data_IF_240512835156
#
_entry.id   IF_240512835156
#
_cell.length_a   1.000
_cell.length_b   1.000
_cell.length_c   1.000
_cell.angle_alpha   90.00
_cell.angle_beta   90.00
_cell.angle_gamma   90.00
#
_symmetry.space_group_name_H-M   'P 1'
#
loop_
_entity.id
_entity.type
_entity.pdbx_description
1 polymer ?
#
# COMPACT_ATOMS: atom_id res chain seq x y z
N UNK A 1 17.36 -0.48 -12.47
CA UNK A 1 15.94 -0.78 -12.74
C UNK A 1 16.11 -1.30 -13.94
N UNK A 2 15.27 -2.40 -14.00
CA UNK A 2 15.45 -3.51 -15.29
C UNK A 2 14.60 -2.66 -16.31
N UNK A 3 13.25 -1.41 -15.76
CA UNK A 3 12.45 -0.45 -17.02
C UNK A 3 13.62 0.59 -17.18
N UNK A 4 13.04 0.89 -18.16
CA UNK A 4 12.96 2.17 -18.68
C UNK A 4 12.28 3.12 -18.27
N UNK A 5 12.63 4.05 -18.10
CA UNK A 5 12.08 5.73 -17.18
C UNK A 5 11.21 5.94 -17.38
N UNK A 6 10.58 6.27 -18.90
CA UNK A 6 9.22 5.95 -19.50
C UNK A 6 8.35 5.00 -18.87
N UNK A 7 8.69 3.76 -19.09
CA UNK A 7 7.98 2.67 -18.43
C UNK A 7 7.74 2.43 -17.10
N UNK A 8 8.79 3.00 -16.59
CA UNK A 8 8.60 2.80 -15.09
C UNK A 8 7.28 3.64 -14.41
N UNK A 9 7.57 5.01 -15.23
CA UNK A 9 6.59 6.08 -14.95
C UNK A 9 4.99 5.93 -15.21
N UNK A 10 4.72 5.21 -16.43
CA UNK A 10 4.02 4.72 -16.90
C UNK A 10 3.16 3.42 -15.53
N UNK A 11 3.78 2.66 -15.74
CA UNK A 11 3.80 1.40 -14.19
C UNK A 11 3.19 2.33 -13.27
N UNK A 12 3.77 3.36 -12.41
CA UNK A 12 3.25 3.99 -11.23
C UNK A 12 2.38 4.35 -11.50
N UNK A 13 1.94 5.45 -13.10
CA UNK A 13 0.53 6.04 -12.69
C UNK A 13 -0.48 5.25 -13.00
N UNK A 14 -0.41 4.13 -13.88
CA UNK A 14 -1.43 2.75 -13.50
C UNK A 14 -1.61 2.39 -12.20
N UNK A 15 -0.72 2.14 -11.48
CA UNK A 15 -0.83 1.55 -10.08
C UNK A 15 -1.89 2.71 -9.07
N UNK A 16 -1.17 4.11 -9.32
CA UNK A 16 -1.47 5.27 -8.81
C UNK A 16 -3.49 5.33 -8.96
N UNK A 17 -3.19 5.48 -10.46
CA UNK A 17 -5.01 5.01 -10.33
C UNK A 17 -6.04 4.26 -10.25
N UNK A 18 -5.42 2.70 -10.38
CA UNK A 18 -6.26 2.13 -9.84
C UNK A 18 -5.77 1.13 -9.31
N UNK A 19 -5.17 1.18 -8.41
CA UNK A 19 -4.86 0.47 -7.40
C UNK A 19 -4.32 1.11 -5.76
N UNK A 20 -3.79 2.18 -5.63
CA UNK A 20 -3.85 3.02 -4.47
C UNK A 20 -4.78 3.28 -3.66
N UNK A 21 -5.10 3.41 -2.54
CA UNK A 21 -5.58 3.87 -1.35
C UNK A 21 -4.39 4.18 0.13
N UNK A 22 -5.09 5.17 0.82
CA UNK A 22 -4.65 5.49 1.78
C UNK A 22 -3.96 4.33 2.78
N UNK A 23 -3.96 3.79 2.58
CA UNK A 23 -3.49 2.16 3.44
C UNK A 23 -2.39 1.06 2.88
N UNK A 24 -2.69 1.06 1.64
CA UNK A 24 -1.89 0.00 0.80
C UNK A 24 -2.25 0.17 -0.88
N UNK A 25 -1.94 -0.59 -1.65
CA UNK A 25 -2.02 -1.25 -2.90
C UNK A 25 -3.50 -2.14 -2.75
N UNK A 26 -4.35 -2.18 -3.54
CA UNK A 26 -5.31 -2.52 -3.97
C UNK A 26 -4.65 -3.86 -4.91
N UNK A 27 -5.19 -5.18 -4.53
CA UNK A 27 -4.78 -6.50 -5.36
C UNK A 27 -5.35 -6.49 -6.90
N UNK A 28 -6.54 -5.94 -6.92
CA UNK A 28 -7.48 -5.62 -7.87
C UNK A 28 -8.36 -3.70 -8.29
N UNK A 29 -7.95 -3.38 -9.36
CA UNK A 29 -8.52 -2.33 -9.79
C UNK A 29 -9.99 -2.47 -9.23
N UNK A 30 -10.38 -1.38 -8.83
CA UNK A 30 -12.13 -1.16 -8.10
C UNK A 30 -13.13 -0.85 -9.79
N UNK A 31 -12.41 -1.03 -10.91
CA UNK A 31 -13.80 -0.52 -11.98
C UNK A 31 -13.24 -2.13 -12.80
N UNK A 32 -12.56 -3.47 -12.19
CA UNK A 32 -12.83 -4.58 -12.45
C UNK A 32 -14.28 -4.96 -12.41
N UNK A 33 -14.79 -5.81 -13.36
CA UNK A 33 -15.98 -6.52 -12.79
C UNK A 33 -15.81 -7.43 -11.83
N UNK A 34 -15.05 -8.09 -10.95
CA UNK A 34 -14.79 -9.30 -10.42
C UNK A 34 -14.00 -8.44 -9.00
N UNK A 35 -14.23 -6.86 -8.89
CA UNK A 35 -13.71 -6.55 -7.74
C UNK A 35 -14.57 -6.69 -6.66
N UNK A 36 -13.84 -6.79 -5.75
CA UNK A 36 -14.39 -7.12 -3.88
C UNK A 36 -13.15 -6.20 -3.24
N UNK A 37 -14.00 -4.93 -2.84
CA UNK A 37 -13.62 -4.05 -1.96
C UNK A 37 -13.17 -4.35 -0.10
N UNK A 38 -14.36 -5.36 0.02
CA UNK A 38 -15.05 -5.51 1.38
C UNK A 38 -14.74 -7.11 1.56
N UNK A 39 -13.82 -7.41 3.01
CA UNK A 39 -13.72 -8.57 3.67
C UNK A 39 -14.85 -9.06 4.42
N UNK A 40 -15.53 -9.09 3.28
CA UNK A 40 -17.14 -9.83 3.80
C UNK A 40 -18.06 -10.94 3.99
N UNK A 41 -18.72 -11.47 4.69
CA UNK A 41 -19.34 -12.43 4.12
C UNK A 41 -18.87 -13.63 4.36
N UNK A 42 -19.24 -15.15 3.61
CA UNK A 42 -18.44 -16.72 4.59
C UNK A 42 -17.02 -16.08 4.30
N UNK A 43 -16.44 -17.55 4.65
CA UNK A 43 -15.06 -17.79 5.26
C UNK A 43 -14.41 -17.70 3.12
N UNK A 44 -15.29 -18.12 2.40
CA UNK A 44 -14.58 -18.26 1.37
C UNK A 44 -15.15 -17.15 0.48
N UNK A 45 -16.19 -15.86 0.81
CA UNK A 45 -15.74 -15.13 0.38
C UNK A 45 -14.70 -14.16 0.53
N UNK A 46 -14.58 -14.08 1.81
CA UNK A 46 -14.02 -13.23 2.77
C UNK A 46 -12.33 -13.37 2.07
N UNK A 47 -11.72 -15.08 2.22
CA UNK A 47 -10.48 -15.19 1.43
C UNK A 47 -10.60 -14.80 -0.17
N UNK A 48 -11.43 -15.14 -0.78
CA UNK A 48 -11.43 -14.18 -2.17
C UNK A 48 -11.12 -12.97 -2.18
N UNK A 49 -11.66 -11.81 -1.32
CA UNK A 49 -11.47 -10.70 -1.54
C UNK A 49 -10.08 -10.49 -1.42
N UNK A 50 -9.26 -11.09 -0.52
CA UNK A 50 -7.94 -10.52 -0.26
C UNK A 50 -6.95 -10.48 -1.78
N UNK A 51 -7.12 -10.93 -2.97
CA UNK A 51 -6.95 -11.43 -4.06
C UNK A 51 -7.69 -10.47 -4.66
N UNK A 52 -8.92 -9.79 -4.56
CA UNK A 52 -9.82 -9.40 -5.76
C UNK A 52 -10.07 -7.35 -5.00
N UNK A 53 -9.33 -7.06 -4.71
CA UNK A 53 -9.61 -5.88 -4.19
C UNK A 53 -9.19 -5.19 -2.74
N UNK A 54 -8.63 -5.52 -1.82
CA UNK A 54 -7.89 -5.83 -0.52
C UNK A 54 -6.73 -4.62 -0.48
N UNK A 55 -6.50 -3.88 0.36
CA UNK A 55 -5.41 -3.14 -0.33
C UNK A 55 -4.31 -3.90 1.18
N UNK A 56 -2.68 -3.75 0.62
CA UNK A 56 -2.21 -4.70 1.44
C UNK A 56 -0.78 -3.42 1.49
N UNK A 57 -0.63 -3.12 3.07
CA UNK A 57 0.79 -1.80 3.31
C UNK A 57 1.93 -2.81 2.65
N UNK A 58 2.27 -3.54 2.59
CA UNK A 58 3.46 -3.94 2.13
C UNK A 58 3.48 -4.10 0.85
N UNK A 59 2.72 -4.20 -0.07
CA UNK A 59 2.67 -3.24 -1.66
C UNK A 59 3.10 -2.05 -1.59
N UNK A 60 2.34 -1.12 -0.61
CA UNK A 60 2.45 0.53 -0.70
C UNK A 60 4.34 1.04 -0.59
N UNK A 61 4.92 0.04 0.42
CA UNK A 61 6.79 0.14 0.50
C UNK A 61 7.10 0.12 -0.91
N UNK A 62 6.37 -1.01 -1.62
CA UNK A 62 7.59 -1.34 -3.12
C UNK A 62 7.27 -0.27 -3.52
N UNK A 63 5.45 0.44 -4.09
CA UNK A 63 5.21 1.62 -4.82
C UNK A 63 6.24 2.81 -4.17
N UNK A 64 6.59 3.12 -3.14
CA UNK A 64 6.74 4.54 -2.16
C UNK A 64 8.06 4.07 -3.17
N UNK A 65 9.14 3.07 -3.12
CA UNK A 65 10.41 3.16 -3.13
C UNK A 65 10.42 3.35 -4.82
N UNK A 66 9.28 2.19 -5.63
CA UNK A 66 9.51 2.60 -7.37
C UNK A 66 9.04 4.18 -7.75
N UNK A 67 8.46 5.04 -6.90
CA UNK A 67 8.25 6.68 -7.01
C UNK A 67 9.45 7.14 -6.58
N UNK A 68 10.11 7.24 -5.69
CA UNK A 68 11.33 7.99 -5.09
C UNK A 68 12.54 7.37 -6.41
N UNK A 69 12.51 6.30 -6.67
CA UNK A 69 13.53 5.97 -7.71
C UNK A 69 13.37 7.24 -9.19
N UNK A 70 11.95 6.79 -9.65
CA UNK A 70 11.66 7.81 -10.67
C UNK A 70 11.81 9.15 -10.41
N UNK A 71 11.09 9.66 -9.04
CA UNK A 71 10.69 10.96 -8.64
C UNK A 71 11.87 11.19 -7.54
N UNK A 72 12.84 11.20 -7.34
CA UNK A 72 14.26 11.76 -6.43
C UNK A 72 13.99 13.10 -5.63
N UNK A 73 13.44 14.09 -6.34
CA UNK A 73 13.09 14.55 -5.92
C UNK A 73 11.60 15.41 -4.83
N UNK A 74 11.01 14.01 -4.86
CA UNK A 74 9.63 14.40 -4.70
C UNK A 74 9.92 13.41 -3.05
N UNK A 75 10.82 13.81 -2.01
CA UNK A 75 10.93 12.95 -0.85
C UNK A 75 9.86 13.64 -0.17
N UNK A 76 9.17 14.71 0.08
CA UNK A 76 8.02 14.94 0.70
C UNK A 76 6.82 14.40 0.45
N UNK A 77 6.48 13.89 -0.53
CA UNK A 77 5.55 13.05 -1.04
C UNK A 77 5.64 11.93 -0.90
N UNK A 78 6.83 11.32 -0.73
CA UNK A 78 6.96 9.57 -0.56
C UNK A 78 7.00 9.58 0.81
N UNK A 79 7.20 10.18 1.63
CA UNK A 79 6.86 10.23 3.41
C UNK A 79 5.34 10.58 3.79
N UNK A 80 4.56 11.20 2.59
CA UNK A 80 3.67 11.69 2.79
C UNK A 80 2.59 10.57 2.78
N UNK A 81 2.84 9.09 1.91
CA UNK A 81 2.53 8.23 1.79
C UNK A 81 2.64 6.94 2.95
N UNK A 82 3.47 6.84 3.52
CA UNK A 82 3.60 6.41 4.85
C UNK A 82 2.82 6.85 5.86
N UNK A 83 2.77 8.47 6.07
CA UNK A 83 1.90 8.78 7.39
C UNK A 83 0.81 8.30 8.08
N UNK A 84 -0.32 7.77 7.26
CA UNK A 84 -1.23 7.28 7.88
C UNK A 84 -0.87 5.98 8.54
N UNK A 85 0.18 5.73 8.78
CA UNK A 85 0.33 4.60 9.50
C UNK A 85 1.61 4.82 10.63
N UNK A 86 2.20 5.74 10.50
CA UNK A 86 2.54 6.37 11.85
C UNK A 86 1.77 7.30 12.75
N UNK A 87 0.52 7.68 12.27
CA UNK A 87 -0.05 8.75 12.83
C UNK A 87 -1.64 8.31 13.27
N UNK A 88 -1.76 6.70 12.79
CA UNK A 88 -3.21 6.14 13.70
C UNK A 88 -3.58 6.23 14.92
N UNK A 89 -4.22 6.47 15.64
CA UNK A 89 -4.88 7.00 16.74
C UNK A 89 -5.65 5.53 17.35
N UNK A 90 -4.87 5.11 18.68
CA UNK A 90 -5.61 3.50 19.12
C UNK A 90 -5.12 2.42 18.30
N UNK A 91 -4.16 2.41 17.85
CA UNK A 91 -3.44 1.19 17.91
C UNK A 91 -1.94 0.33 18.28
N UNK A 92 -2.22 -0.74 18.38
CA UNK A 92 -1.28 -1.59 19.40
C UNK A 92 0.19 -1.40 19.09
N UNK A 93 0.97 -0.50 18.14
CA UNK A 93 1.88 0.46 18.03
C UNK A 93 2.12 -0.45 16.57
N UNK A 94 1.33 -0.80 15.59
CA UNK A 94 1.70 -1.67 14.90
C UNK A 94 0.74 -1.49 13.54
N UNK A 95 1.31 -2.15 12.50
CA UNK A 95 0.23 -1.87 10.93
C UNK A 95 -0.54 -3.35 10.75
N UNK A 96 -1.92 -3.27 10.63
CA UNK A 96 -2.56 -4.33 10.09
C UNK A 96 -2.19 -5.25 9.34
N UNK A 97 -2.17 -6.50 8.99
CA UNK A 97 -1.62 -7.08 7.90
C UNK A 97 -3.03 -6.55 6.64
N UNK A 98 -4.01 -6.48 6.17
CA UNK A 98 -4.72 -5.71 5.21
C UNK A 98 -5.75 -4.99 5.56
N UNK A 99 -5.91 -4.63 4.54
CA UNK A 99 -7.39 -3.29 4.75
C UNK A 99 -8.60 -3.49 3.79
N UNK A 100 -9.83 -2.93 3.86
CA UNK A 100 -10.50 -3.24 2.55
C UNK A 100 -10.05 -2.21 1.69
N UNK A 101 -10.25 -2.72 0.51
CA UNK A 101 -10.00 -1.31 -0.37
C UNK A 101 -10.70 -0.70 -0.81
N UNK A 102 -12.36 -0.44 -0.36
CA UNK A 102 -13.04 0.54 -0.07
C UNK A 102 -13.19 0.86 1.09
N UNK A 103 -13.67 2.56 1.08
CA UNK A 103 -14.31 3.43 2.23
C UNK A 103 -14.87 2.26 2.90
N UNK A 104 -14.65 2.29 4.63
CA UNK A 104 -13.93 3.38 5.17
C UNK A 104 -12.57 2.89 5.55
N UNK A 105 -12.08 1.27 4.50
CA UNK A 105 -10.95 0.60 4.84
C UNK A 105 -10.34 0.29 6.26
N UNK A 106 -11.45 -0.71 6.71
CA UNK A 106 -11.48 -1.30 7.94
C UNK A 106 -10.22 -2.32 8.03
N UNK A 107 -9.58 -2.27 8.72
CA UNK A 107 -8.46 -3.49 8.63
C UNK A 107 -9.28 -5.00 9.17
N UNK A 108 -8.24 -5.53 8.40
CA UNK A 108 -8.85 -7.29 8.50
C UNK A 108 -7.20 -8.02 8.77
N UNK A 109 -7.25 -9.05 8.78
CA UNK A 109 -5.95 -10.36 8.98
C UNK A 109 -5.57 -10.04 10.66
N UNK A 110 -4.17 -10.09 10.40
CA UNK A 110 -3.55 -9.57 11.99
C UNK A 110 -3.55 -8.43 12.16
N UNK A 111 -3.45 -7.96 13.41
CA UNK A 111 -3.83 -6.19 14.15
C UNK A 111 -2.51 -5.59 13.72
N UNK A 112 -1.50 -6.84 14.36
CA UNK A 112 0.30 -5.93 13.43
C UNK A 112 0.78 -7.12 12.94
N UNK A 113 1.14 -7.16 11.76
CA UNK A 113 1.69 -8.05 10.94
C UNK A 113 3.11 -7.26 10.26
N UNK A 114 4.10 -8.06 10.86
CA UNK A 114 5.49 -7.91 10.67
C UNK A 114 5.54 -8.11 9.08
N UNK A 115 4.93 -8.16 8.25
CA UNK A 115 5.47 -8.39 7.22
C UNK A 115 5.40 -6.10 6.84
N UNK A 116 3.90 -6.04 7.16
CA UNK A 116 3.01 -5.26 6.63
C UNK A 116 4.40 -3.53 7.74
N UNK A 117 4.60 -4.17 8.82
CA UNK A 117 5.77 -3.11 9.70
C UNK A 117 7.06 -3.26 9.05
N UNK A 118 7.75 -4.12 9.17
CA UNK A 118 8.82 -4.81 8.63
C UNK A 118 9.34 -3.84 7.03
N UNK A 119 7.90 -3.48 6.02
CA UNK A 119 7.89 -3.06 4.89
C UNK A 119 8.29 -1.71 5.14
N UNK A 120 7.44 -1.19 6.18
CA UNK A 120 7.19 0.47 6.28
C UNK A 120 8.34 0.85 6.90
N UNK A 121 8.61 0.08 7.93
CA UNK A 121 10.46 0.62 8.43
C UNK A 121 11.42 0.12 7.14
N UNK A 122 11.53 -0.36 6.32
CA UNK A 122 12.79 -0.21 5.08
C UNK A 122 12.41 0.36 4.69
N UNK A 123 11.36 1.28 4.12
CA UNK A 123 11.07 2.26 3.40
C UNK A 123 11.64 3.37 4.42
N UNK A 124 11.10 3.63 5.32
CA UNK A 124 11.98 4.84 6.44
C UNK A 124 13.38 4.87 5.80
N UNK A 125 14.31 3.84 6.26
CA UNK A 125 15.69 3.46 6.90
C UNK A 125 16.29 3.84 5.57
N UNK A 126 16.11 2.90 4.26
CA UNK A 126 16.17 2.53 2.86
C UNK A 126 16.36 3.67 2.14
N UNK A 127 14.79 3.83 1.94
CA UNK A 127 14.46 5.01 0.77
C UNK A 127 14.38 6.33 1.20
N UNK A 128 14.06 6.70 2.09
CA UNK A 128 13.43 8.33 2.94
C UNK A 128 14.59 8.68 3.74
N UNK A 129 15.29 7.70 4.48
CA UNK A 129 16.80 8.62 5.25
C UNK A 129 17.79 8.74 4.64
N UNK A 130 18.09 8.26 3.50
CA UNK A 130 18.90 8.63 2.82
C UNK A 130 19.08 9.31 1.74
N UNK A 131 18.32 10.17 1.86
CA UNK A 131 17.01 11.38 0.51
C UNK A 131 17.03 12.39 1.98
N UNK A 132 17.39 12.06 2.92
CA UNK A 132 17.48 13.43 4.13
C UNK A 132 16.28 13.45 5.08
N UNK A 133 15.25 12.69 5.25
CA UNK A 133 14.27 12.64 5.89
C UNK A 133 14.04 12.00 7.62
#
# INVERSE_FOLDING_TARGET
SPLEPEIGRSVLEVCWNGLYTTYGLRTLDAHSGKYKGRCEGRPDQRRKAWYRGMAWPWLLGQFVSAFLRYNPHQIDLGALFLRPFLHRPGGLGGVAELFDGSMPYDPHGDAVSAMSVGEILRVMEEDLRPLGL
#
